data_IF_434785453367
#
_entry.id   IF_434785453367
#
_cell.length_a   1.000
_cell.length_b   1.000
_cell.length_c   1.000
_cell.angle_alpha   90.00
_cell.angle_beta   90.00
_cell.angle_gamma   90.00
#
_symmetry.space_group_name_H-M   'P 1'
#
loop_
_entity.id
_entity.type
_entity.pdbx_description
1 polymer ?
#
# COMPACT_ATOMS: atom_id res chain seq x y z
N UNK A 1 12.52 28.41 -16.88
CA UNK A 1 11.09 27.53 -17.78
C UNK A 1 12.00 27.05 -18.90
N UNK A 2 12.78 25.52 -18.81
CA UNK A 2 13.11 25.10 -19.87
C UNK A 2 12.06 23.93 -20.22
N UNK A 3 11.20 24.68 -21.72
CA UNK A 3 10.71 23.35 -22.18
C UNK A 3 11.54 22.86 -23.53
N UNK A 4 11.90 22.12 -22.59
CA UNK A 4 12.69 20.97 -23.76
C UNK A 4 11.26 19.99 -24.25
N UNK A 5 10.75 20.61 -25.64
CA UNK A 5 9.77 19.78 -26.03
C UNK A 5 10.62 18.66 -26.76
N UNK A 6 10.80 17.42 -26.79
CA UNK A 6 11.60 16.58 -27.05
C UNK A 6 10.32 16.54 -28.96
N UNK A 7 10.60 17.14 -29.81
CA UNK A 7 9.81 16.52 -31.17
C UNK A 7 10.77 15.68 -31.44
N UNK A 8 10.08 14.76 -31.31
CA UNK A 8 10.62 12.93 -31.96
C UNK A 8 10.26 12.72 -33.65
N UNK A 9 11.03 13.44 -34.27
CA UNK A 9 10.87 13.07 -35.84
C UNK A 9 10.47 11.42 -35.46
N UNK A 10 10.13 10.81 -36.01
CA UNK A 10 9.75 8.96 -36.52
C UNK A 10 9.44 9.10 -38.04
N UNK A 11 10.15 8.11 -38.85
CA UNK A 11 9.66 7.44 -39.93
C UNK A 11 8.66 6.67 -39.97
N UNK A 12 8.55 5.96 -38.77
CA UNK A 12 6.53 5.36 -38.50
C UNK A 12 6.41 4.27 -37.40
N UNK A 13 5.38 4.19 -37.61
CA UNK A 13 4.86 3.75 -35.90
C UNK A 13 5.32 2.60 -34.79
N UNK A 14 6.32 2.42 -35.68
CA UNK A 14 6.85 0.75 -34.79
C UNK A 14 8.36 1.44 -34.11
N UNK A 15 8.86 2.40 -35.11
CA UNK A 15 10.03 2.94 -34.34
C UNK A 15 9.65 4.25 -33.29
N UNK A 16 8.37 4.85 -33.17
CA UNK A 16 7.79 5.45 -32.09
C UNK A 16 7.72 4.50 -31.11
N UNK A 17 7.07 3.25 -31.20
CA UNK A 17 6.89 2.48 -30.23
C UNK A 17 8.27 1.82 -29.34
N UNK A 18 9.14 1.72 -30.24
CA UNK A 18 10.61 1.56 -29.88
C UNK A 18 11.48 2.61 -28.88
N UNK A 19 11.33 3.54 -29.36
CA UNK A 19 11.67 4.85 -29.13
C UNK A 19 11.05 5.17 -27.34
N UNK A 20 9.80 4.85 -27.38
CA UNK A 20 8.46 5.65 -26.71
C UNK A 20 9.17 4.23 -25.04
N UNK A 21 9.20 3.29 -25.65
CA UNK A 21 9.54 1.85 -25.03
C UNK A 21 11.14 1.84 -24.34
N UNK A 22 12.33 2.67 -24.87
CA UNK A 22 13.32 2.81 -24.32
C UNK A 22 13.18 4.04 -23.22
N UNK A 23 12.44 5.13 -23.75
CA UNK A 23 12.24 6.36 -22.51
C UNK A 23 11.62 5.60 -20.83
N UNK A 24 10.70 4.96 -21.50
CA UNK A 24 9.70 4.31 -20.68
C UNK A 24 10.76 3.33 -19.66
N UNK A 25 12.01 2.53 -20.01
CA UNK A 25 12.84 1.10 -19.44
C UNK A 25 13.67 2.37 -19.25
N UNK A 26 14.28 3.58 -19.26
CA UNK A 26 15.27 4.35 -18.93
C UNK A 26 14.98 4.97 -17.66
N UNK A 27 12.93 5.43 -17.45
CA UNK A 27 12.49 5.93 -16.38
C UNK A 27 12.63 4.79 -15.56
N UNK A 28 13.00 3.45 -15.52
CA UNK A 28 12.68 2.54 -14.34
C UNK A 28 14.11 2.38 -14.34
N UNK A 29 15.23 2.78 -14.59
CA UNK A 29 16.37 2.91 -14.08
C UNK A 29 16.08 3.95 -12.60
N UNK A 30 16.77 3.16 -11.50
CA UNK A 30 16.68 3.95 -10.40
C UNK A 30 17.55 4.86 -10.01
N UNK A 31 17.80 6.35 -9.29
CA UNK A 31 18.87 7.19 -9.44
C UNK A 31 20.06 6.21 -8.34
N UNK A 32 21.16 5.98 -8.82
CA UNK A 32 22.45 5.30 -8.40
C UNK A 32 22.53 6.06 -6.99
N UNK A 33 22.41 4.91 -5.68
CA UNK A 33 22.32 5.57 -4.52
C UNK A 33 23.54 6.72 -4.43
N UNK A 34 22.51 7.76 -3.43
CA UNK A 34 23.44 9.08 -3.35
C UNK A 34 24.69 8.35 -2.39
N UNK A 35 25.83 9.44 -1.96
CA UNK A 35 26.92 9.07 -1.38
C UNK A 35 26.55 9.44 0.08
N UNK A 36 27.22 8.26 1.01
CA UNK A 36 26.54 8.57 2.80
C UNK A 36 26.93 9.87 2.70
N UNK A 37 25.97 11.21 3.21
CA UNK A 37 25.78 11.44 4.85
C UNK A 37 24.70 12.54 5.00
N UNK A 38 24.09 12.83 5.42
CA UNK A 38 24.31 12.84 6.87
C UNK A 38 24.37 11.94 7.64
N UNK A 39 24.96 11.79 9.16
CA UNK A 39 24.64 10.79 10.29
C UNK A 39 23.18 10.47 10.59
N UNK A 40 22.25 9.70 10.21
CA UNK A 40 21.15 9.11 10.88
C UNK A 40 21.17 9.00 12.58
N UNK A 41 20.03 10.13 12.94
CA UNK A 41 20.26 10.36 14.50
C UNK A 41 18.94 9.10 14.73
N UNK A 42 19.69 8.07 14.76
CA UNK A 42 18.51 6.76 14.93
C UNK A 42 18.08 6.88 16.28
N UNK A 43 16.47 6.84 16.59
CA UNK A 43 15.70 6.58 17.60
C UNK A 43 14.65 6.06 17.51
N UNK A 44 13.62 6.09 18.33
CA UNK A 44 11.89 5.64 18.13
C UNK A 44 12.00 6.73 17.50
N UNK A 45 10.69 6.46 16.56
CA UNK A 45 9.87 7.27 15.43
C UNK A 45 8.81 7.95 15.92
N UNK A 46 8.34 7.35 17.33
CA UNK A 46 7.74 8.36 17.87
C UNK A 46 5.98 7.86 17.91
N UNK A 47 6.10 6.73 18.17
CA UNK A 47 4.67 5.64 18.01
C UNK A 47 4.21 5.87 19.59
N UNK A 48 5.30 5.43 20.84
CA UNK A 48 5.52 5.34 21.91
C UNK A 48 4.69 6.94 22.74
N UNK A 49 5.53 7.67 22.39
CA UNK A 49 6.03 8.84 22.92
C UNK A 49 4.89 10.01 22.55
N UNK A 50 3.94 9.56 21.43
CA UNK A 50 2.86 10.75 20.88
C UNK A 50 2.89 11.29 19.66
N UNK A 51 4.64 11.53 19.18
CA UNK A 51 5.14 12.22 18.50
C UNK A 51 4.12 11.74 16.84
N UNK A 52 4.19 10.45 16.95
CA UNK A 52 3.05 10.34 16.00
C UNK A 52 1.69 10.55 16.25
N UNK A 53 1.10 11.34 15.58
CA UNK A 53 -0.38 11.17 15.93
C UNK A 53 -1.11 10.36 15.82
N UNK A 54 -2.94 10.17 16.65
CA UNK A 54 -3.18 9.15 16.69
C UNK A 54 -3.54 8.73 15.25
N UNK A 55 -4.41 9.93 14.43
CA UNK A 55 -4.99 9.67 13.40
C UNK A 55 -3.63 9.26 12.03
N UNK A 56 -2.37 9.10 12.52
CA UNK A 56 -1.26 8.78 11.96
C UNK A 56 -1.17 7.07 11.63
N UNK A 57 -2.30 6.77 12.68
CA UNK A 57 -1.88 5.39 13.07
C UNK A 57 -3.33 4.55 12.53
N UNK A 58 -3.38 3.76 11.93
CA UNK A 58 -4.65 3.45 11.05
C UNK A 58 -4.49 1.45 11.26
N UNK A 59 -5.63 0.96 11.25
CA UNK A 59 -5.94 -0.90 11.72
C UNK A 59 -6.98 -1.03 10.82
N UNK A 60 -6.42 -2.58 10.45
CA UNK A 60 -7.72 -3.19 9.57
C UNK A 60 -8.94 -2.99 10.06
N UNK A 61 -8.65 -3.73 11.09
CA UNK A 61 -9.87 -3.33 11.99
C UNK A 61 -10.21 -3.29 13.22
N UNK A 62 -10.76 -2.92 14.60
CA UNK A 62 -11.42 -3.19 16.01
C UNK A 62 -12.15 -3.15 16.81
N UNK A 63 -11.16 -4.50 17.81
CA UNK A 63 -12.82 -4.98 18.67
C UNK A 63 -13.93 -3.88 19.07
N UNK A 64 -13.59 -3.39 19.46
CA UNK A 64 -14.47 -1.91 19.81
C UNK A 64 -13.98 -0.09 19.48
N UNK A 65 -14.65 0.32 20.51
CA UNK A 65 -14.00 1.76 20.53
C UNK A 65 -12.79 1.98 21.91
N UNK A 66 -12.48 1.06 22.54
CA UNK A 66 -11.64 0.73 23.91
C UNK A 66 -10.29 0.15 23.13
N UNK A 67 -10.59 -0.49 22.15
CA UNK A 67 -9.45 -1.30 21.47
C UNK A 67 -8.68 -0.99 20.06
N UNK A 68 -9.07 0.66 19.93
CA UNK A 68 -8.29 1.08 18.96
C UNK A 68 -7.18 1.38 18.53
N UNK A 69 -6.59 2.25 17.68
CA UNK A 69 -4.95 2.54 17.13
C UNK A 69 -4.51 3.30 17.88
N UNK A 70 -5.03 3.85 18.37
CA UNK A 70 -4.66 4.97 19.92
C UNK A 70 -4.01 3.88 20.85
N UNK A 71 -4.58 2.55 21.02
CA UNK A 71 -3.97 1.81 21.79
C UNK A 71 -3.20 1.48 21.33
N UNK A 72 -2.70 1.33 20.33
CA UNK A 72 -1.52 0.13 19.93
C UNK A 72 0.30 0.77 19.97
N UNK A 73 0.47 1.71 20.73
CA UNK A 73 1.50 2.36 21.43
C UNK A 73 2.83 1.68 22.16
N UNK A 74 3.53 1.23 21.78
CA UNK A 74 4.35 0.54 23.25
C UNK A 74 4.24 1.19 24.35
N UNK A 75 4.23 -0.38 25.38
CA UNK A 75 3.87 0.40 26.72
C UNK A 75 2.59 0.92 27.02
N UNK A 76 1.64 1.27 26.37
CA UNK A 76 0.28 1.62 26.58
C UNK A 76 -0.28 0.83 27.67
N UNK A 77 -0.82 1.03 28.73
CA UNK A 77 -1.38 0.57 29.80
C UNK A 77 -2.70 1.08 29.76
N UNK A 78 -3.52 -0.10 30.53
CA UNK A 78 -5.44 0.25 30.37
C UNK A 78 -5.60 1.60 31.30
N UNK A 79 -6.47 1.85 30.84
CA UNK A 79 -6.51 3.37 31.24
C UNK A 79 -8.17 3.49 31.13
N UNK A 80 -8.51 3.75 32.39
CA UNK A 80 -10.38 3.07 32.63
C UNK A 80 -10.87 2.23 31.70
N UNK A 81 -12.16 2.81 30.57
CA UNK A 81 -12.40 1.78 29.83
C UNK A 81 -11.44 1.23 28.77
N UNK A 82 -10.29 1.73 27.97
CA UNK A 82 -9.35 2.04 27.37
C UNK A 82 -8.66 0.76 27.47
N UNK A 83 -8.78 -0.38 26.62
CA UNK A 83 -7.48 -1.42 27.04
C UNK A 83 -5.93 -1.31 27.07
N UNK A 84 -5.15 -2.20 26.95
CA UNK A 84 -3.53 -2.33 26.84
C UNK A 84 -3.22 -2.67 26.14
N UNK A 85 -3.59 -2.29 24.44
CA UNK A 85 -3.38 -2.49 23.39
C UNK A 85 -4.74 -2.53 22.45
N UNK A 86 -4.16 -1.73 20.89
CA UNK A 86 -4.46 -2.48 19.72
C UNK A 86 -5.06 -4.03 19.80
N UNK A 87 -6.61 -3.93 19.56
CA UNK A 87 -6.99 -5.40 19.31
C UNK A 87 -7.97 -5.36 17.74
N UNK A 88 -7.29 -5.90 17.15
CA UNK A 88 -8.33 -6.52 16.18
C UNK A 88 -9.70 -6.93 16.17
N UNK A 89 -10.93 -6.85 15.35
CA UNK A 89 -12.08 -6.87 15.24
C UNK A 89 -12.46 -8.83 14.87
N UNK A 90 -11.13 -9.11 14.08
CA UNK A 90 -11.36 -10.93 13.20
C UNK A 90 -9.85 -11.26 13.66
N UNK A 91 -10.27 -12.64 14.06
CA UNK A 91 -8.68 -13.28 13.88
C UNK A 91 -8.62 -13.59 12.42
N UNK A 92 -8.23 -13.72 12.06
CA UNK A 92 -7.79 -13.68 10.38
C UNK A 92 -6.50 -13.13 9.82
N UNK A 93 -6.21 -13.83 8.89
CA UNK A 93 -4.64 -13.36 8.73
C UNK A 93 -5.02 -11.92 7.12
N UNK A 94 -6.19 -11.29 7.39
CA UNK A 94 -6.28 -10.02 6.57
C UNK A 94 -5.96 -8.85 7.90
N UNK A 95 -5.79 -8.96 8.81
CA UNK A 95 -5.52 -7.89 9.75
C UNK A 95 -3.99 -7.59 9.53
N UNK A 96 -4.23 -5.57 9.87
CA UNK A 96 -3.16 -4.98 9.75
C UNK A 96 -2.90 -4.22 10.83
N UNK A 97 -1.95 -3.79 11.32
CA UNK A 97 -1.57 -1.85 11.68
C UNK A 97 -0.77 -1.32 10.80
N UNK A 98 -1.16 0.41 10.26
CA UNK A 98 -0.40 0.80 9.59
C UNK A 98 -0.02 2.23 10.41
N UNK A 99 1.16 2.78 10.03
CA UNK A 99 1.35 3.72 10.37
C UNK A 99 2.01 4.65 9.04
N UNK A 100 1.39 6.25 8.85
CA UNK A 100 2.00 7.68 8.21
C UNK A 100 2.73 7.96 8.31
N UNK A 101 3.97 8.31 8.42
CA UNK A 101 4.92 9.18 8.55
C UNK A 101 4.67 10.52 8.61
N UNK A 102 4.04 10.87 6.95
CA UNK A 102 3.89 12.16 6.70
C UNK A 102 5.02 12.15 5.86
N UNK A 103 6.10 11.84 5.79
CA UNK A 103 7.79 11.61 5.00
C UNK A 103 8.01 10.45 4.95
N UNK A 104 9.19 10.61 4.00
CA UNK A 104 9.61 9.26 4.05
C UNK A 104 10.69 8.92 5.72
N UNK A 105 10.93 7.80 6.10
CA UNK A 105 11.51 7.47 7.35
C UNK A 105 12.58 6.14 6.36
N UNK A 106 13.51 6.47 7.73
CA UNK A 106 14.19 4.91 7.13
C UNK A 106 13.92 4.12 8.46
N UNK A 107 13.50 3.05 9.14
CA UNK A 107 13.69 1.93 9.73
C UNK A 107 14.20 0.83 9.71
N UNK A 108 14.96 0.70 11.09
CA UNK A 108 16.22 -0.30 11.29
C UNK A 108 15.15 -1.41 12.12
N UNK A 109 14.57 -0.86 13.26
CA UNK A 109 13.93 -2.25 13.89
C UNK A 109 12.85 -1.76 14.30
N UNK A 110 11.82 -3.35 14.71
CA UNK A 110 10.63 -2.86 14.92
C UNK A 110 10.38 -3.58 16.74
N UNK A 111 9.27 -2.94 17.25
CA UNK A 111 9.66 -3.26 18.44
C UNK A 111 7.96 -3.48 18.87
N UNK A 112 8.03 -4.51 19.59
CA UNK A 112 6.41 -5.26 19.53
C UNK A 112 6.10 -5.70 21.04
N UNK A 113 5.10 -5.41 21.45
CA UNK A 113 4.36 -6.32 23.00
C UNK A 113 3.07 -6.51 22.72
N UNK A 114 2.52 -7.24 23.74
CA UNK A 114 1.27 -8.10 24.06
C UNK A 114 0.22 -7.10 24.25
N UNK A 115 -1.07 -7.43 24.55
CA UNK A 115 -1.58 -6.71 25.85
C UNK A 115 -1.28 -6.32 26.86
N UNK A 116 -1.43 -5.29 27.38
CA UNK A 116 -0.75 -5.23 29.28
C UNK A 116 -1.79 -6.04 29.88
N UNK A 117 -3.67 -5.96 29.89
CA UNK A 117 -4.30 -6.29 30.20
C UNK A 117 -4.95 -7.59 30.10
N UNK A 118 -4.46 -8.30 29.61
CA UNK A 118 -5.35 -9.56 29.08
C UNK A 118 -3.96 -10.13 28.29
N UNK A 119 -3.78 -11.85 28.31
CA UNK A 119 -3.23 -12.66 27.77
C UNK A 119 -3.44 -12.82 26.35
N UNK A 120 -3.09 -12.11 25.80
CA UNK A 120 -3.54 -11.64 24.11
C UNK A 120 -1.69 -10.99 23.60
N UNK A 121 -1.87 -11.54 22.22
CA UNK A 121 -0.60 -11.18 21.74
C UNK A 121 -0.12 -11.74 20.22
N UNK A 122 0.50 -11.05 19.57
CA UNK A 122 1.06 -11.67 17.68
C UNK A 122 2.47 -12.30 18.35
N UNK A 123 2.65 -13.69 17.75
CA UNK A 123 3.29 -14.17 18.04
C UNK A 123 4.18 -14.17 16.94
N UNK A 124 3.51 -14.25 15.68
CA UNK A 124 4.92 -14.22 14.55
C UNK A 124 3.81 -12.94 13.56
N UNK A 125 4.53 -12.10 12.81
CA UNK A 125 3.87 -11.34 11.74
C UNK A 125 5.03 -11.06 10.54
N UNK A 126 4.63 -10.43 9.34
CA UNK A 126 5.36 -10.15 8.56
C UNK A 126 5.07 -9.12 8.25
N UNK A 127 5.96 -7.94 7.44
CA UNK A 127 6.18 -6.39 6.83
C UNK A 127 5.71 -6.35 5.88
N UNK A 128 5.21 -5.26 5.07
CA UNK A 128 5.10 -4.47 4.24
C UNK A 128 4.74 -2.80 4.42
N UNK A 129 5.59 -2.26 3.54
CA UNK A 129 5.48 -0.75 3.30
C UNK A 129 5.52 -0.03 1.87
N UNK A 130 5.10 1.20 1.95
CA UNK A 130 4.53 1.80 0.70
C UNK A 130 5.22 3.54 0.49
N UNK A 131 5.68 3.94 -0.12
CA UNK A 131 6.05 5.30 -0.21
C UNK A 131 4.65 6.04 -0.74
N UNK A 132 3.41 6.01 -1.37
CA UNK A 132 2.31 6.48 -1.57
C UNK A 132 0.82 5.93 -1.20
N UNK A 133 1.16 4.86 -0.19
CA UNK A 133 -0.31 3.82 0.03
C UNK A 133 -0.79 3.26 -0.98
N UNK A 134 -0.46 3.00 -2.29
CA UNK A 134 -0.74 2.94 -3.12
C UNK A 134 -0.42 1.33 -3.38
N UNK A 135 0.81 0.87 -3.46
CA UNK A 135 1.29 -0.23 -3.97
C UNK A 135 2.30 -0.73 -2.82
N UNK A 136 2.10 -1.89 -1.66
CA UNK A 136 2.52 -2.10 -0.68
C UNK A 136 3.93 -2.96 -1.53
N UNK A 137 5.41 -2.75 -0.97
CA UNK A 137 6.35 -3.96 -1.07
C UNK A 137 6.26 -4.60 0.35
N UNK A 138 6.44 -6.39 0.37
CA UNK A 138 6.41 -6.67 1.47
C UNK A 138 8.39 -6.86 1.51
N UNK A 139 8.61 -7.03 3.10
CA UNK A 139 9.90 -6.91 3.51
C UNK A 139 10.20 -8.26 3.31
N UNK A 140 11.80 -8.30 1.92
CA UNK A 140 11.94 -9.72 1.81
C UNK A 140 12.50 -9.30 0.08
N UNK A 141 12.80 -10.00 -0.22
CA UNK A 141 13.47 -9.98 -1.71
C UNK A 141 12.34 -10.74 -2.43
N UNK A 142 11.75 -11.87 -2.19
CA UNK A 142 11.45 -12.72 -3.68
C UNK A 142 9.76 -13.19 -1.97
N UNK A 143 10.01 -13.15 -0.87
CA UNK A 143 8.80 -13.60 -0.23
C UNK A 143 8.83 -12.73 0.95
N UNK A 144 7.62 -12.24 1.54
CA UNK A 144 7.82 -11.99 3.07
C UNK A 144 8.60 -12.71 4.23
N UNK A 145 9.46 -11.72 4.44
CA UNK A 145 9.64 -12.62 5.75
C UNK A 145 9.27 -12.58 7.01
N UNK A 146 8.78 -13.94 7.81
CA UNK A 146 8.42 -14.10 8.58
C UNK A 146 9.15 -13.51 10.60
N UNK A 147 8.53 -12.70 11.14
CA UNK A 147 9.48 -12.07 11.91
C UNK A 147 8.56 -12.99 13.01
N UNK A 148 9.37 -13.21 14.10
CA UNK A 148 9.20 -13.66 15.70
C UNK A 148 8.74 -12.65 16.29
N UNK A 149 7.03 -12.38 16.85
CA UNK A 149 6.68 -11.78 17.49
C UNK A 149 6.95 -12.18 18.95
N UNK A 150 6.02 -11.76 19.92
CA UNK A 150 5.98 -11.93 21.38
C UNK A 150 5.80 -13.28 21.80
N UNK A 151 6.18 -13.52 23.02
CA UNK A 151 6.05 -14.59 23.72
C UNK A 151 4.87 -14.54 25.06
N UNK A 152 4.58 -13.41 25.31
CA UNK A 152 3.97 -12.83 26.41
C UNK A 152 3.22 -11.38 26.59
N UNK A 153 2.59 -11.19 27.64
CA UNK A 153 1.81 -9.70 27.47
C UNK A 153 2.80 -8.71 27.03
N UNK A 154 4.33 -8.39 28.03
CA UNK A 154 4.65 -6.99 28.21
C UNK A 154 6.22 -7.32 27.97
N UNK A 155 6.60 -8.35 27.77
CA UNK A 155 8.39 -8.31 27.54
C UNK A 155 8.21 -7.13 25.75
N UNK A 156 8.93 -6.41 25.45
CA UNK A 156 9.21 -5.91 24.80
C UNK A 156 10.42 -7.10 23.37
N UNK A 157 9.40 -7.29 22.23
CA UNK A 157 10.16 -8.15 20.95
C UNK A 157 10.66 -6.99 20.06
N UNK A 158 12.45 -7.22 20.27
CA UNK A 158 13.41 -6.40 19.13
C UNK A 158 12.84 -7.47 18.30
N UNK A 159 13.30 -6.84 17.13
CA UNK A 159 13.63 -7.55 15.18
C UNK A 159 14.38 -6.23 15.00
N UNK A 160 15.49 -6.41 14.80
CA UNK A 160 16.60 -5.54 13.98
C UNK A 160 16.06 -6.25 12.59
N UNK A 161 16.26 -4.75 11.86
CA UNK A 161 16.25 -5.39 10.05
C UNK A 161 17.67 -5.58 9.65
N UNK A 162 17.72 -6.66 9.02
CA UNK A 162 19.27 -6.44 7.99
C UNK A 162 19.50 -5.79 7.09
N UNK A 163 18.00 -5.25 6.21
CA UNK A 163 17.81 -4.64 5.25
C UNK A 163 17.02 -3.11 5.74
N UNK A 164 17.46 -1.97 5.81
CA UNK A 164 16.91 -0.99 6.38
C UNK A 164 15.56 -0.78 5.55
N UNK A 165 14.31 -0.76 5.98
CA UNK A 165 13.55 0.01 5.27
C UNK A 165 13.05 1.83 4.99
N UNK A 166 13.11 1.97 3.85
CA UNK A 166 12.88 3.20 3.35
C UNK A 166 11.18 3.45 2.77
N UNK A 167 10.48 4.78 4.13
CA UNK A 167 8.97 4.27 3.35
C UNK A 167 8.55 5.29 4.20
N UNK A 168 7.02 5.85 3.14
CA UNK A 168 6.23 6.97 4.38
C UNK A 168 5.39 6.03 4.82
N UNK A 169 4.92 4.93 4.39
CA UNK A 169 3.73 3.70 5.32
C UNK A 169 4.57 2.87 5.66
N UNK A 170 4.00 2.62 6.93
CA UNK A 170 4.29 0.73 7.13
C UNK A 170 2.84 0.09 7.53
N UNK A 171 3.08 -1.14 7.57
CA UNK A 171 2.02 -1.77 7.46
C UNK A 171 3.21 -3.24 8.20
N UNK A 172 2.38 -3.69 9.19
CA UNK A 172 2.48 -5.12 9.86
C UNK A 172 1.42 -5.86 9.72
N UNK A 173 1.66 -7.36 9.27
CA UNK A 173 1.21 -7.99 9.84
C UNK A 173 0.72 -9.02 10.62
N UNK A 174 -0.41 -9.60 11.49
CA UNK A 174 -0.24 -10.70 12.33
C UNK A 174 0.03 -12.12 11.66
N UNK A 175 0.64 -12.95 11.99
CA UNK A 175 0.56 -14.30 11.14
C UNK A 175 -0.44 -15.42 12.33
N UNK A 176 0.30 -15.38 13.35
CA UNK A 176 0.33 -16.07 14.48
C UNK A 176 -0.42 -15.35 15.47
N UNK A 177 -0.77 -16.04 16.67
CA UNK A 177 -1.10 -14.99 17.90
C UNK A 177 -2.01 -16.34 18.99
N UNK A 178 -1.43 -15.40 20.45
CA UNK A 178 -2.02 -16.54 21.47
C UNK A 178 -3.63 -15.17 21.93
N UNK A 179 -4.32 -16.39 22.04
CA UNK A 179 -5.58 -16.12 22.66
C UNK A 179 -6.45 -14.81 21.22
N UNK A 180 -5.97 -14.08 20.72
CA UNK A 180 -6.31 -12.93 20.13
C UNK A 180 -5.07 -11.91 18.83
N UNK A 181 -5.73 -11.52 18.21
CA UNK A 181 -4.89 -10.84 17.45
C UNK A 181 -4.67 -9.23 18.46
N UNK A 182 -3.63 -8.84 19.06
CA UNK A 182 -3.71 -7.82 19.94
C UNK A 182 -2.43 -7.66 20.27
N UNK A 183 -1.78 -6.32 19.84
CA UNK A 183 -0.29 -5.67 19.75
C UNK A 183 -0.05 -4.33 20.07
N UNK A 184 1.20 -4.00 21.06
CA UNK A 184 1.58 -2.79 20.62
C UNK A 184 2.68 -2.80 19.98
N UNK A 185 3.20 -1.30 19.34
CA UNK A 185 4.47 -1.43 18.67
C UNK A 185 4.81 -0.07 18.78
N UNK A 186 6.14 -0.05 18.62
CA UNK A 186 7.44 0.67 18.22
C UNK A 186 7.77 0.70 16.89
N UNK A 187 8.61 1.69 16.41
CA UNK A 187 9.51 1.60 15.55
C UNK A 187 10.97 2.48 15.66
N UNK A 188 12.21 1.76 15.38
CA UNK A 188 13.31 2.26 15.35
C UNK A 188 14.02 2.95 14.26
N UNK A 189 14.75 3.90 13.95
CA UNK A 189 15.25 4.52 12.88
C UNK A 189 15.46 5.45 12.55
N UNK A 190 15.27 6.95 11.79
CA UNK A 190 15.92 7.59 11.06
C UNK A 190 14.80 8.51 10.76
N UNK A 191 14.47 9.91 10.64
CA UNK A 191 13.41 10.73 10.33
C UNK A 191 14.34 12.09 9.80
N UNK A 192 15.40 11.88 9.90
CA UNK A 192 16.65 13.18 9.30
C UNK A 192 18.39 12.26 9.42
N UNK A 193 18.98 12.91 8.60
CA UNK A 193 20.24 12.26 8.73
C UNK A 193 20.32 11.42 7.52
N UNK A 194 19.75 11.13 6.27
CA UNK A 194 19.59 10.22 5.46
C UNK A 194 19.36 10.63 4.28
N UNK A 195 19.57 10.34 3.24
CA UNK A 195 19.00 10.86 1.80
C UNK A 195 18.04 9.31 1.02
N UNK A 196 16.87 9.78 0.96
CA UNK A 196 15.67 8.77 1.18
C UNK A 196 16.59 8.09 -0.74
N UNK A 197 16.04 6.89 -0.77
CA UNK A 197 16.57 6.28 -2.14
C UNK A 197 14.89 7.03 -2.87
N UNK A 198 15.28 7.46 -4.60
CA UNK A 198 14.29 7.64 -5.20
C UNK A 198 14.18 6.39 -5.82
N UNK A 199 12.71 5.98 -5.93
CA UNK A 199 11.83 5.02 -6.48
C UNK A 199 12.24 5.70 -8.02
N UNK A 200 12.47 4.36 -8.93
CA UNK A 200 12.04 4.80 -10.46
C UNK A 200 10.96 5.03 -10.63
N UNK A 201 10.67 6.56 -11.86
CA UNK A 201 10.20 7.54 -11.57
C UNK A 201 8.88 6.51 -12.54
N UNK A 202 8.64 5.51 -13.25
CA UNK A 202 7.96 4.38 -13.59
C UNK A 202 7.47 3.57 -12.42
N UNK A 203 7.61 3.62 -11.22
CA UNK A 203 6.56 2.85 -10.23
C UNK A 203 6.18 4.22 -9.40
N UNK A 204 5.97 5.54 -9.62
CA UNK A 204 4.98 6.47 -9.55
C UNK A 204 3.60 6.14 -9.94
N UNK A 205 2.29 6.65 -8.98
CA UNK A 205 0.83 6.03 -9.17
C UNK A 205 1.06 7.10 -10.41
N UNK A 206 0.15 6.54 -10.88
CA UNK A 206 -0.64 7.34 -12.50
C UNK A 206 -1.29 8.52 -11.97
N UNK A 207 -1.87 8.61 -10.84
CA UNK A 207 -3.08 9.44 -10.40
C UNK A 207 -4.91 8.88 -10.26
N UNK A 208 -5.02 8.33 -10.07
CA UNK A 208 -6.57 7.32 -9.38
C UNK A 208 -6.56 7.95 -8.04
N UNK A 209 -5.66 7.87 -7.33
CA UNK A 209 -5.68 7.85 -5.49
C UNK A 209 -6.05 9.69 -5.35
N UNK A 210 -4.50 10.07 -6.21
CA UNK A 210 -4.43 11.42 -5.98
C UNK A 210 -5.03 12.49 -6.93
N UNK A 211 -6.50 12.06 -7.59
CA UNK A 211 -7.27 12.66 -8.53
C UNK A 211 -6.92 13.45 -9.40
N UNK A 212 -5.57 13.42 -9.78
CA UNK A 212 -4.17 14.26 -10.80
C UNK A 212 -5.05 12.84 -12.03
N UNK A 213 -5.60 12.22 -12.22
CA UNK A 213 -6.52 11.11 -13.59
C UNK A 213 -7.95 12.26 -12.88
N UNK A 214 -8.28 12.75 -13.78
CA UNK A 214 -9.49 13.74 -13.54
C UNK A 214 -11.17 12.97 -13.54
N UNK A 215 -11.92 13.30 -12.80
CA UNK A 215 -13.17 12.42 -12.86
C UNK A 215 -13.97 11.84 -14.46
N UNK A 216 -14.09 13.14 -15.18
CA UNK A 216 -14.31 12.55 -16.58
C UNK A 216 -13.96 11.44 -17.81
N UNK A 217 -12.30 11.47 -17.23
CA UNK A 217 -11.04 10.38 -17.27
C UNK A 217 -11.66 8.80 -17.22
N UNK A 218 -12.66 8.68 -15.98
CA UNK A 218 -12.87 7.44 -15.21
C UNK A 218 -14.36 7.21 -16.15
N UNK A 219 -14.03 6.11 -16.41
CA UNK A 219 -15.38 5.26 -17.09
C UNK A 219 -16.19 4.12 -16.70
N UNK A 220 -17.16 3.68 -16.62
CA UNK A 220 -17.38 2.26 -16.40
C UNK A 220 -18.69 1.68 -17.30
N UNK A 221 -18.76 0.24 -17.82
CA UNK A 221 -19.65 -0.36 -18.85
C UNK A 221 -20.87 0.11 -17.95
N UNK A 222 -21.30 0.40 -16.49
CA UNK A 222 -22.29 0.56 -15.68
C UNK A 222 -22.36 1.44 -14.49
N UNK A 223 -23.30 1.75 -13.76
CA UNK A 223 -23.44 2.26 -12.51
C UNK A 223 -24.56 2.29 -11.27
N UNK A 224 -24.50 0.85 -10.41
CA UNK A 224 -25.89 0.48 -9.69
C UNK A 224 -26.64 1.61 -9.26
N UNK A 225 -26.06 3.08 -9.41
CA UNK A 225 -27.18 4.41 -8.73
C UNK A 225 -25.87 5.55 -9.14
N UNK A 226 -27.02 6.97 -9.23
CA UNK A 226 -25.75 8.18 -9.18
C UNK A 226 -24.90 8.26 -7.94
N UNK A 227 -25.19 7.26 -6.80
CA UNK A 227 -24.15 7.62 -6.12
C UNK A 227 -22.79 6.49 -5.77
N UNK A 228 -23.15 5.52 -6.98
CA UNK A 228 -22.08 4.70 -7.21
C UNK A 228 -21.00 4.63 -8.43
N UNK A 229 -20.93 6.02 -8.72
CA UNK A 229 -19.96 6.03 -10.20
C UNK A 229 -18.60 5.75 -10.42
N UNK A 230 -17.76 5.78 -11.58
CA UNK A 230 -16.78 4.77 -11.61
C UNK A 230 -15.56 5.90 -11.19
N UNK A 231 -15.82 7.63 -10.76
CA UNK A 231 -14.81 8.23 -9.99
C UNK A 231 -15.08 7.52 -8.09
N UNK A 232 -15.71 6.99 -8.13
CA UNK A 232 -15.40 6.34 -6.81
C UNK A 232 -14.10 4.98 -7.17
N UNK A 233 -14.22 4.67 -7.89
CA UNK A 233 -13.07 3.60 -8.06
C UNK A 233 -11.72 3.46 -7.99
N UNK A 234 -11.76 4.99 -6.84
CA UNK A 234 -10.42 5.30 -6.30
C UNK A 234 -10.08 4.73 -5.69
N UNK A 235 -8.85 4.71 -5.04
CA UNK A 235 -7.73 4.01 -3.96
C UNK A 235 -7.90 4.60 -2.83
N UNK A 236 -8.62 3.94 -1.76
CA UNK A 236 -9.21 4.72 -0.16
C UNK A 236 -10.24 5.81 -0.49
N UNK A 237 -10.76 5.55 -1.58
CA UNK A 237 -12.37 6.53 -1.48
C UNK A 237 -13.43 5.89 0.00
N UNK A 238 -13.26 6.91 0.59
CA UNK A 238 -14.88 6.91 1.55
C UNK A 238 -15.76 7.37 1.71
N UNK A 239 -16.37 6.93 1.59
CA UNK A 239 -18.13 7.26 1.36
C UNK A 239 -18.51 8.84 1.84
N UNK A 240 -18.68 9.49 1.56
CA UNK A 240 -18.50 10.96 1.15
C UNK A 240 -20.08 11.40 1.07
N UNK A 241 -20.96 12.38 1.96
CA UNK A 241 -22.16 12.83 1.02
C UNK A 241 -22.81 11.31 0.77
N UNK A 242 -23.32 11.67 -0.35
CA UNK A 242 -24.39 10.83 -0.87
C UNK A 242 -23.40 9.74 -1.70
N UNK A 243 -22.15 10.16 -1.89
CA UNK A 243 -21.35 9.23 -2.71
C UNK A 243 -20.77 8.27 -2.02
N UNK A 244 -21.46 6.61 -2.19
CA UNK A 244 -20.95 5.40 -1.80
C UNK A 244 -19.00 4.79 -1.71
N UNK A 245 -18.92 4.44 -1.31
CA UNK A 245 -17.13 4.33 -0.76
C UNK A 245 -16.46 2.95 -1.79
N UNK A 246 -17.11 3.38 -3.25
CA UNK A 246 -16.85 2.60 -4.53
C UNK A 246 -17.25 2.54 -5.79
N UNK A 247 -16.97 2.89 -6.92
CA UNK A 247 -18.08 2.54 -7.73
C UNK A 247 -18.31 0.92 -7.89
N UNK A 248 -19.63 0.71 -8.24
CA UNK A 248 -20.36 -0.81 -8.26
C UNK A 248 -21.07 -0.75 -9.67
N UNK A 249 -20.59 -1.64 -10.23
CA UNK A 249 -21.76 -1.85 -11.29
C UNK A 249 -23.43 -2.46 -11.00
N UNK A 250 -23.86 -1.58 -12.35
CA UNK A 250 -25.57 -2.06 -12.19
C UNK A 250 -25.33 -3.64 -11.88
N UNK A 251 -25.13 -4.34 -12.79
CA UNK A 251 -25.22 -5.86 -13.07
C UNK A 251 -24.00 -6.51 -12.94
N UNK A 252 -24.42 -7.57 -12.09
CA UNK A 252 -22.90 -8.52 -11.59
C UNK A 252 -22.80 -9.38 -12.85
N UNK A 253 -22.10 -9.30 -13.70
CA UNK A 253 -21.81 -10.20 -14.54
C UNK A 253 -20.53 -9.99 -14.75
N UNK A 254 -19.94 -10.73 -15.77
CA UNK A 254 -18.47 -10.88 -16.48
C UNK A 254 -17.87 -9.78 -17.58
N UNK A 255 -18.88 -9.01 -18.07
CA UNK A 255 -18.88 -7.94 -19.12
C UNK A 255 -18.64 -6.77 -18.47
N UNK A 256 -18.39 -6.40 -16.99
CA UNK A 256 -18.32 -5.12 -16.37
C UNK A 256 -16.77 -4.91 -16.57
N UNK A 257 -16.65 -3.27 -16.65
CA UNK A 257 -15.73 -2.96 -17.17
C UNK A 257 -15.50 -1.70 -16.49
N UNK A 258 -14.44 -1.25 -15.64
CA UNK A 258 -13.71 0.35 -15.57
C UNK A 258 -12.45 0.42 -15.90
N UNK A 259 -12.40 1.95 -16.62
CA UNK A 259 -11.63 2.27 -17.26
C UNK A 259 -11.03 3.70 -16.80
N UNK A 260 -10.06 3.66 -16.94
CA UNK A 260 -9.42 5.44 -16.53
C UNK A 260 -8.22 5.54 -17.97
N UNK A 261 -8.66 6.95 -18.31
CA UNK A 261 -7.99 7.52 -19.37
C UNK A 261 -6.81 8.20 -18.96
N UNK A 262 -5.34 8.00 -19.51
CA UNK A 262 -4.31 8.57 -19.52
C UNK A 262 -3.59 9.50 -20.35
N UNK A 263 -3.48 11.19 -20.41
CA UNK A 263 -3.09 11.83 -20.57
C UNK A 263 -2.11 12.00 -22.10
N UNK A 264 -1.43 10.78 -20.89
CA UNK A 264 -0.21 10.48 -22.22
C UNK A 264 0.02 9.16 -21.91
N UNK A 265 0.38 8.60 -22.77
CA UNK A 265 0.97 7.02 -23.03
C UNK A 265 1.64 6.85 -21.32
N UNK A 266 1.59 5.64 -21.33
CA UNK A 266 1.83 5.42 -19.67
C UNK A 266 2.13 4.02 -19.78
N UNK A 267 3.34 3.45 -19.21
CA UNK A 267 3.99 2.47 -19.12
C UNK A 267 3.58 1.85 -17.49
N UNK A 268 2.26 1.26 -17.74
CA UNK A 268 1.47 0.21 -16.67
C UNK A 268 2.40 -0.67 -16.01
N UNK A 269 3.07 -0.54 -14.95
CA UNK A 269 3.31 -1.82 -14.24
C UNK A 269 2.89 -2.61 -13.33
N UNK A 270 1.98 -2.14 -12.46
CA UNK A 270 1.17 -2.99 -11.72
C UNK A 270 0.02 -1.92 -11.15
N UNK A 271 -1.18 -2.71 -10.60
CA UNK A 271 -2.34 -2.19 -10.66
C UNK A 271 -3.00 -2.20 -9.37
N UNK A 272 -3.09 -1.56 -8.27
CA UNK A 272 -3.67 -1.79 -7.28
C UNK A 272 -5.03 -2.01 -6.81
N UNK A 273 -5.87 -2.47 -6.38
CA UNK A 273 -7.00 -2.66 -6.20
C UNK A 273 -7.85 -2.95 -4.93
N UNK A 274 -8.71 -2.03 -4.73
CA UNK A 274 -9.45 -2.35 -2.89
C UNK A 274 -11.21 -3.17 -3.31
N UNK A 275 -11.79 -3.44 -2.05
CA UNK A 275 -12.96 -3.24 -1.65
C UNK A 275 -14.02 -2.19 -1.53
N UNK A 276 -14.91 -2.26 -1.45
CA UNK A 276 -15.94 -0.97 -1.03
C UNK A 276 -15.62 -0.86 0.32
N UNK A 277 -15.35 0.34 0.91
CA UNK A 277 -14.84 0.87 2.24
C UNK A 277 -16.27 0.80 3.38
N UNK A 278 -17.36 0.87 2.44
CA UNK A 278 -18.83 1.25 3.46
C UNK A 278 -19.07 -0.41 3.40
N UNK A 279 -18.70 -1.49 2.54
CA UNK A 279 -19.49 -2.44 3.03
C UNK A 279 -18.65 -3.78 2.05
N UNK A 280 -19.10 -4.73 2.85
CA UNK A 280 -18.54 -5.80 2.59
C UNK A 280 -18.29 -6.79 1.25
N UNK A 281 -17.87 -5.76 0.10
CA UNK A 281 -18.15 -6.33 -1.30
C UNK A 281 -16.72 -6.05 -1.97
N UNK A 282 -16.17 -6.77 -3.01
CA UNK A 282 -14.87 -6.93 -3.51
C UNK A 282 -14.94 -7.64 -4.86
N UNK A 283 -13.98 -7.34 -5.60
CA UNK A 283 -13.76 -8.21 -6.87
C UNK A 283 -12.81 -9.82 -6.20
N UNK A 284 -12.89 -10.43 -7.01
CA UNK A 284 -11.85 -11.57 -6.54
C UNK A 284 -10.91 -11.42 -7.87
N UNK A 285 -11.47 -11.53 -8.58
CA UNK A 285 -10.44 -11.78 -10.30
C UNK A 285 -10.87 -10.68 -11.05
N UNK A 286 -9.81 -10.30 -11.95
CA UNK A 286 -10.03 -9.65 -13.37
C UNK A 286 -9.69 -9.79 -14.01
N UNK A 287 -9.66 -9.46 -15.43
CA UNK A 287 -8.77 -8.77 -17.23
C UNK A 287 -8.49 -7.86 -16.66
N UNK A 288 -7.29 -7.62 -17.98
CA UNK A 288 -6.59 -6.53 -18.09
C UNK A 288 -6.49 -6.16 -19.42
N UNK A 289 -7.04 -5.11 -20.15
CA UNK A 289 -7.24 -4.75 -21.59
C UNK A 289 -6.57 -3.13 -21.36
N UNK A 290 -5.83 -2.95 -22.55
CA UNK A 290 -5.40 -1.83 -22.62
C UNK A 290 -5.77 -0.86 -24.11
N UNK A 291 -6.12 -0.05 -24.59
CA UNK A 291 -5.79 0.79 -25.96
C UNK A 291 -5.03 1.98 -25.66
N UNK A 292 -4.76 2.31 -27.13
CA UNK A 292 -4.47 3.77 -27.51
C UNK A 292 -5.29 4.43 -28.28
N UNK A 293 -6.26 4.05 -28.72
CA UNK A 293 -7.11 4.91 -29.46
C UNK A 293 -8.71 5.20 -28.13
N UNK A 294 -8.79 4.23 -27.38
CA UNK A 294 -9.87 4.24 -26.68
C UNK A 294 -11.14 3.62 -27.28
N UNK A 295 -10.94 3.49 -28.65
CA UNK A 295 -12.00 2.23 -29.10
C UNK A 295 -11.52 0.60 -29.47
N UNK A 296 -10.47 0.50 -29.65
CA UNK A 296 -9.32 -1.04 -29.99
C UNK A 296 -8.84 -1.45 -28.89
N UNK A 297 -9.56 -2.44 -28.32
CA UNK A 297 -8.84 -3.13 -27.15
C UNK A 297 -8.10 -4.16 -27.02
N UNK A 298 -6.71 -4.31 -26.12
CA UNK A 298 -6.25 -5.67 -26.07
C UNK A 298 -5.64 -6.17 -24.95
N UNK A 299 -6.37 -7.08 -24.88
CA UNK A 299 -6.24 -8.13 -23.59
C UNK A 299 -4.45 -8.26 -23.07
N UNK A 300 -4.49 -7.90 -21.89
CA UNK A 300 -2.98 -8.15 -20.90
C UNK A 300 -2.97 -9.24 -20.93
N UNK A 301 -2.02 -10.33 -21.49
CA UNK A 301 -1.56 -11.44 -20.76
C UNK A 301 -0.36 -11.90 -19.98
N UNK A 302 -0.29 -12.47 -19.19
CA UNK A 302 1.05 -12.78 -18.65
C UNK A 302 1.35 -14.25 -18.57
N UNK A 303 2.57 -14.54 -19.40
CA UNK A 303 2.57 -15.88 -19.63
C UNK A 303 1.63 -17.03 -20.26
N UNK A 304 0.59 -16.38 -20.83
CA UNK A 304 -0.44 -17.19 -21.89
C UNK A 304 -1.87 -16.89 -20.58
N UNK A 305 -1.69 -16.40 -20.02
CA UNK A 305 -2.84 -16.32 -18.90
C UNK A 305 -3.13 -15.04 -18.79
N UNK A 306 -4.82 -14.49 -18.86
CA UNK A 306 -5.63 -13.29 -19.21
C UNK A 306 -5.80 -12.97 -17.51
N UNK A 307 -6.34 -13.80 -17.16
CA UNK A 307 -7.07 -13.38 -15.71
C UNK A 307 -6.09 -13.40 -14.62
N UNK A 308 -6.08 -12.55 -14.05
CA UNK A 308 -5.48 -11.93 -12.69
C UNK A 308 -5.87 -12.23 -11.81
N UNK A 309 -5.16 -12.72 -10.54
CA UNK A 309 -6.06 -13.02 -9.16
C UNK A 309 -5.37 -12.01 -8.19
N UNK A 310 -6.38 -11.56 -7.55
CA UNK A 310 -6.17 -10.62 -6.52
C UNK A 310 -5.55 -11.75 -5.45
N UNK A 311 -3.95 -11.67 -5.21
CA UNK A 311 -3.18 -12.73 -4.26
C UNK A 311 -3.16 -11.43 -2.99
N UNK A 312 -3.32 -12.21 -1.94
CA UNK A 312 -2.96 -11.02 -0.64
C UNK A 312 -1.39 -11.49 -0.54
N UNK A 313 -0.61 -11.99 -1.15
CA UNK A 313 1.07 -12.35 -1.39
C UNK A 313 1.26 -12.76 -2.75
N UNK A 314 1.90 -12.10 -3.64
CA UNK A 314 2.22 -12.46 -5.19
C UNK A 314 4.09 -12.54 -4.61
N UNK A 315 4.17 -13.52 -5.10
CA UNK A 315 5.40 -14.08 -5.59
C UNK A 315 5.80 -13.25 -6.92
N UNK A 316 6.73 -12.25 -7.00
CA UNK A 316 7.40 -11.84 -8.35
C UNK A 316 8.42 -12.50 -8.73
N UNK A 317 8.50 -13.29 -9.75
CA UNK A 317 9.73 -13.68 -10.45
C UNK A 317 9.64 -12.73 -11.36
N UNK A 318 10.96 -12.07 -11.51
CA UNK A 318 11.51 -11.18 -12.47
C UNK A 318 12.19 -12.86 -13.61
N UNK A 319 11.50 -12.38 -14.83
CA UNK A 319 12.49 -12.93 -16.06
C UNK A 319 13.07 -11.54 -17.07
N UNK A 320 14.21 -11.34 -16.20
CA UNK A 320 14.67 -10.19 -17.58
C UNK A 320 15.23 -11.37 -18.25
N UNK A 321 14.56 -10.40 -19.56
CA UNK A 321 14.87 -11.20 -21.22
C UNK A 321 16.37 -10.85 -21.26
#
# INVERSE_FOLDING_TARGET
MNNNQYVIHVDNFDALKDKLQMILDESCQGAPPPKPSPQCQAGELGIQSGDIADNAITVSSQWDGNHGPDRARLNMARSGVKTGAWSAKYNDLGQWIQVDFGKIVKITKVLTQGRSDYSQWVMSYWISYSLDNGFYQAYGENNPIILTGNSDRNTVKENKLDMPIYTRYFRLHPKTFHGHISMRLELYGCQTGFVPPSPPQCLNALGMQSGRIKPDAVQASSQAGANHGPDNGRLHFQKTGARAGAWCAKTNDANQWIQAKFDVVAKVRRVSTQGRMDTDQWVKTYTLAYSFDGKTWKDYKLNGIVTVRIQSLLYFLYLIT
#
